data_IF_082632565891
#
_entry.id   IF_082632565891
#
_cell.length_a   1.000
_cell.length_b   1.000
_cell.length_c   1.000
_cell.angle_alpha   90.00
_cell.angle_beta   90.00
_cell.angle_gamma   90.00
#
_symmetry.space_group_name_H-M   'P 1'
#
loop_
_entity.id
_entity.type
_entity.pdbx_description
1 polymer ?
#
# COMPACT_ATOMS: atom_id res chain seq x y z
N UNK A 1 9.21 13.18 -3.16
CA UNK A 1 9.70 12.72 -3.96
C UNK A 1 8.86 13.42 -5.49
N UNK A 2 9.32 13.13 -6.46
CA UNK A 2 8.65 13.97 -8.09
C UNK A 2 8.06 12.98 -8.77
N UNK A 3 7.19 12.10 -9.86
CA UNK A 3 6.70 11.47 -10.56
C UNK A 3 6.35 12.00 -11.68
N UNK A 4 6.69 11.36 -13.23
CA UNK A 4 6.23 12.07 -14.96
C UNK A 4 5.01 11.88 -15.04
N UNK A 5 4.07 11.37 -14.21
CA UNK A 5 2.51 10.90 -14.20
C UNK A 5 2.09 10.81 -12.58
N UNK A 6 0.60 11.19 -12.41
CA UNK A 6 0.11 11.00 -11.13
C UNK A 6 0.72 9.48 -10.43
N UNK A 7 0.76 9.31 -9.17
CA UNK A 7 0.63 8.09 -8.81
C UNK A 7 -0.69 7.84 -7.64
N UNK A 8 -0.72 6.78 -7.38
CA UNK A 8 -1.83 6.80 -6.45
C UNK A 8 -1.60 6.48 -5.00
N UNK A 9 0.03 6.15 -4.99
CA UNK A 9 0.51 6.35 -3.19
C UNK A 9 1.09 7.58 -3.07
N UNK A 10 0.95 8.76 -4.08
CA UNK A 10 1.18 9.69 -3.92
C UNK A 10 -0.56 10.48 -3.65
N UNK A 11 -1.14 9.93 -3.65
CA UNK A 11 -2.74 10.36 -3.88
C UNK A 11 -2.91 11.11 -5.09
N UNK A 12 -2.48 10.27 -6.04
CA UNK A 12 -3.36 11.02 -7.43
C UNK A 12 -2.31 12.14 -7.97
N UNK A 13 -1.09 12.70 -7.18
CA UNK A 13 -0.29 13.62 -6.87
C UNK A 13 0.82 12.91 -7.70
N UNK A 14 1.67 14.48 -8.69
CA UNK A 14 2.72 13.85 -9.36
C UNK A 14 4.28 14.43 -8.61
N UNK A 15 3.49 15.06 -7.09
CA UNK A 15 4.94 15.84 -6.11
C UNK A 15 4.43 15.56 -4.66
N UNK A 16 5.28 15.39 -4.21
CA UNK A 16 4.95 15.11 -2.65
C UNK A 16 5.71 14.24 -1.49
N UNK A 17 5.74 14.21 -0.59
CA UNK A 17 5.95 13.13 0.08
C UNK A 17 5.78 11.69 0.37
N UNK A 18 6.44 10.24 -0.14
CA UNK A 18 6.41 9.32 0.18
C UNK A 18 6.06 8.66 1.56
N UNK A 19 5.28 8.25 2.00
CA UNK A 19 5.36 7.45 3.03
C UNK A 19 5.40 6.40 3.21
N UNK A 20 6.38 5.46 3.99
CA UNK A 20 6.97 4.07 4.25
C UNK A 20 5.71 3.59 4.30
N UNK A 21 5.21 2.39 4.02
CA UNK A 21 4.25 1.20 3.71
C UNK A 21 3.80 1.07 2.56
N UNK A 22 3.56 2.57 2.42
CA UNK A 22 2.45 3.41 1.25
C UNK A 22 2.99 3.04 -0.25
N UNK A 23 4.34 3.82 -0.16
CA UNK A 23 5.37 3.76 -1.60
C UNK A 23 6.14 2.80 -1.22
N UNK A 24 6.22 2.65 -2.94
CA UNK A 24 7.23 1.34 -3.54
C UNK A 24 8.81 1.36 -2.39
N UNK A 25 9.42 0.56 -1.50
CA UNK A 25 10.72 0.96 -0.42
C UNK A 25 11.57 1.21 -1.36
N UNK A 26 11.64 0.62 -2.39
CA UNK A 26 13.68 1.42 -3.04
C UNK A 26 13.22 2.51 -3.33
N UNK A 27 12.37 3.61 -3.08
CA UNK A 27 12.67 4.68 -2.88
C UNK A 27 13.28 5.32 -1.90
N UNK A 28 13.47 4.74 -0.45
CA UNK A 28 13.90 5.21 0.39
C UNK A 28 15.48 5.15 1.00
N UNK A 29 16.10 4.17 -0.18
CA UNK A 29 17.25 4.14 -0.53
C UNK A 29 17.73 4.45 -1.78
N UNK A 30 16.78 5.74 -2.15
CA UNK A 30 17.39 6.71 -2.75
C UNK A 30 18.29 7.99 -2.78
N UNK A 31 19.34 8.71 -3.31
CA UNK A 31 19.85 9.97 -2.32
C UNK A 31 19.37 10.61 -3.40
N UNK A 32 19.54 12.09 -2.94
CA UNK A 32 18.86 13.35 -3.55
C UNK A 32 18.91 13.46 -4.93
N UNK A 33 18.54 13.82 -5.97
CA UNK A 33 18.31 13.87 -7.25
C UNK A 33 18.71 12.76 -8.08
N UNK A 34 18.72 11.68 -7.39
CA UNK A 34 18.60 10.47 -7.86
C UNK A 34 17.35 9.76 -9.08
N UNK A 35 17.40 9.69 -9.90
CA UNK A 35 16.32 9.32 -10.77
C UNK A 35 15.85 8.14 -11.19
N UNK A 36 14.97 7.51 -11.31
CA UNK A 36 14.97 6.20 -11.31
C UNK A 36 13.55 5.39 -11.90
N UNK A 37 13.70 4.20 -12.58
CA UNK A 37 11.97 3.69 -13.21
C UNK A 37 11.51 2.91 -11.90
N UNK A 38 10.48 3.24 -11.53
CA UNK A 38 9.89 1.95 -10.74
C UNK A 38 8.39 1.36 -10.57
N UNK A 39 7.92 0.48 -11.35
CA UNK A 39 6.37 0.01 -11.60
C UNK A 39 6.28 0.85 -12.87
N UNK A 40 6.97 1.22 -13.83
CA UNK A 40 6.77 1.64 -15.63
C UNK A 40 6.22 3.47 -15.35
N UNK A 41 6.71 3.96 -13.68
CA UNK A 41 6.92 5.55 -13.43
C UNK A 41 8.40 6.13 -13.18
N UNK A 42 8.56 6.76 -13.90
CA UNK A 42 9.89 7.74 -13.32
C UNK A 42 9.54 8.53 -12.48
N UNK A 43 10.40 8.02 -11.39
CA UNK A 43 10.65 9.11 -10.10
C UNK A 43 11.92 9.56 -9.81
N UNK A 44 11.52 10.91 -9.27
CA UNK A 44 12.86 11.63 -9.03
C UNK A 44 12.80 11.97 -7.65
N UNK A 45 13.78 11.35 -6.50
CA UNK A 45 14.35 11.76 -5.36
C UNK A 45 14.34 13.45 -5.41
N UNK A 46 13.49 13.95 -4.10
CA UNK A 46 13.78 15.31 -3.92
C UNK A 46 14.87 15.96 -3.20
N UNK A 47 14.88 14.85 -1.99
CA UNK A 47 15.75 14.90 -0.44
C UNK A 47 15.91 13.65 -0.53
N UNK A 48 16.64 13.22 0.99
CA UNK A 48 17.18 12.58 1.84
C UNK A 48 15.75 12.06 1.89
N UNK A 49 15.82 10.57 2.29
CA UNK A 49 14.98 9.51 3.46
C UNK A 49 15.09 10.39 4.86
N UNK A 50 14.39 10.35 5.55
CA UNK A 50 13.76 11.27 6.50
C UNK A 50 13.17 10.14 7.23
N UNK A 51 13.31 10.15 9.13
CA UNK A 51 11.62 9.96 9.74
C UNK A 51 10.71 10.74 9.45
N UNK A 52 9.81 10.83 9.42
CA UNK A 52 8.55 11.57 9.54
C UNK A 52 8.00 12.52 10.20
N UNK A 53 8.81 12.13 11.52
CA UNK A 53 8.72 13.16 12.76
C UNK A 53 9.69 14.55 12.32
N UNK A 54 11.00 14.55 11.41
CA UNK A 54 12.03 15.07 11.07
C UNK A 54 11.31 16.66 10.05
N UNK A 55 9.85 16.06 9.02
CA UNK A 55 9.56 16.95 8.91
C UNK A 55 8.81 18.12 8.87
N UNK A 56 8.84 19.25 8.36
CA UNK A 56 7.87 20.56 8.46
C UNK A 56 6.65 19.50 8.38
N UNK A 57 5.75 20.01 9.53
CA UNK A 57 4.19 19.33 9.99
C UNK A 57 3.10 19.85 8.09
N UNK A 58 3.43 20.70 7.59
CA UNK A 58 2.66 21.47 6.60
C UNK A 58 3.22 20.84 5.52
N UNK A 59 4.21 20.39 5.64
CA UNK A 59 4.39 19.59 4.13
C UNK A 59 4.17 18.46 4.44
N UNK A 60 4.44 17.40 5.50
CA UNK A 60 3.82 16.04 5.68
C UNK A 60 2.26 16.11 5.90
N UNK A 61 1.82 16.63 6.06
CA UNK A 61 0.03 16.96 6.88
C UNK A 61 -0.48 16.21 5.42
N UNK A 62 -0.28 16.54 4.51
CA UNK A 62 -0.81 16.02 3.19
C UNK A 62 -1.10 14.29 2.73
N UNK A 63 0.68 13.72 2.63
CA UNK A 63 0.89 12.90 2.17
C UNK A 63 0.24 12.06 4.54
N UNK A 64 0.36 12.58 5.53
CA UNK A 64 -0.14 11.22 6.99
C UNK A 64 -1.59 11.26 6.79
N UNK A 65 -2.67 12.48 6.36
CA UNK A 65 -4.27 12.34 5.99
C UNK A 65 -4.30 10.71 5.14
N UNK A 66 -3.44 11.10 3.83
CA UNK A 66 -4.15 9.96 2.87
C UNK A 66 -3.46 8.57 3.49
N UNK A 67 -2.03 8.58 3.99
CA UNK A 67 -1.71 7.65 4.52
C UNK A 67 -2.90 6.48 6.15
N UNK A 68 -3.24 7.33 6.54
CA UNK A 68 -4.38 6.81 7.83
C UNK A 68 -5.53 6.61 6.73
N UNK A 69 -6.31 7.79 5.90
CA UNK A 69 -7.27 7.04 5.22
C UNK A 69 -6.89 5.25 4.58
N UNK A 70 -6.21 5.51 3.65
CA UNK A 70 -5.84 4.64 3.08
C UNK A 70 -5.55 3.15 4.14
N UNK A 71 -5.20 3.29 5.50
CA UNK A 71 -4.76 2.50 6.42
C UNK A 71 -6.61 1.93 6.85
N UNK A 72 -7.02 2.39 7.23
CA UNK A 72 -8.36 2.84 7.75
C UNK A 72 -9.56 1.71 6.58
N UNK A 73 -9.34 2.31 5.11
CA UNK A 73 -9.78 1.22 4.24
C UNK A 73 -9.55 0.02 4.09
N UNK A 74 -8.01 -0.20 4.27
CA UNK A 74 -7.72 -1.75 4.26
C UNK A 74 -8.22 -2.33 5.52
N UNK A 75 -8.24 -1.96 6.65
CA UNK A 75 -8.99 -2.52 7.82
C UNK A 75 -10.85 -2.58 7.49
N UNK A 76 -11.34 -1.69 6.86
CA UNK A 76 -12.45 -1.80 6.20
C UNK A 76 -12.91 -3.09 4.79
N UNK A 77 -11.77 -2.87 4.26
CA UNK A 77 -12.13 -4.11 2.82
C UNK A 77 -11.72 -5.26 3.58
N UNK A 78 -10.69 -5.60 4.78
CA UNK A 78 -10.70 -6.76 5.20
C UNK A 78 -12.06 -7.05 6.34
N UNK A 79 -12.44 -6.28 6.34
CA UNK A 79 -13.57 -6.75 7.72
C UNK A 79 -15.18 -6.90 6.50
N UNK A 80 -15.03 -6.32 5.38
CA UNK A 80 -16.35 -6.25 4.11
C UNK A 80 -15.92 -7.25 3.38
N UNK A 81 -14.83 -7.87 2.99
CA UNK A 81 -14.38 -8.76 2.61
C UNK A 81 -14.74 -10.47 3.10
N UNK A 82 -14.45 -10.72 4.66
CA UNK A 82 -14.99 -11.58 5.49
C UNK A 82 -16.08 -11.83 5.22
N UNK A 83 -16.83 -10.61 5.22
CA UNK A 83 -18.69 -10.90 5.54
C UNK A 83 -19.12 -11.01 4.07
N UNK A 84 -18.54 -10.86 3.31
CA UNK A 84 -18.86 -11.44 1.73
C UNK A 84 -18.97 -12.33 1.45
N UNK A 85 -17.41 -12.92 2.22
CA UNK A 85 -17.20 -14.65 1.73
C UNK A 85 -17.60 -15.44 2.98
N UNK A 86 -18.36 -15.17 3.85
CA UNK A 86 -19.46 -16.03 4.91
C UNK A 86 -20.20 -16.14 4.14
N UNK A 87 -20.79 -15.28 3.93
CA UNK A 87 -22.39 -14.80 3.14
C UNK A 87 -22.53 -16.20 1.84
N UNK A 88 -21.59 -15.96 0.98
CA UNK A 88 -20.78 -16.83 -0.20
C UNK A 88 -21.17 -18.07 0.59
N UNK A 89 -20.21 -18.98 0.93
CA UNK A 89 -20.18 -19.87 1.51
C UNK A 89 -21.32 -20.54 2.43
N UNK A 90 -22.22 -19.71 3.09
CA UNK A 90 -23.43 -20.43 3.26
C UNK A 90 -24.67 -20.40 1.94
N UNK A 91 -24.19 -20.35 0.92
CA UNK A 91 -24.75 -20.33 0.05
C UNK A 91 -24.30 -21.78 -0.96
N UNK A 92 -23.47 -21.56 -0.59
CA UNK A 92 -22.31 -22.82 -1.65
C UNK A 92 -21.99 -24.29 -1.10
N UNK A 93 -22.90 -24.52 -0.05
CA UNK A 93 -22.32 -25.33 0.96
C UNK A 93 -23.78 -26.10 0.74
N UNK A 94 -22.91 -27.33 -0.16
CA UNK A 94 -23.57 -28.62 -0.32
C UNK A 94 -23.71 -29.54 0.48
N UNK A 95 -24.79 -30.50 1.15
CA UNK A 95 -24.96 -31.51 1.97
C UNK A 95 -23.68 -32.13 2.45
N UNK A 96 -22.67 -32.03 1.82
CA UNK A 96 -21.74 -32.96 2.04
C UNK A 96 -20.26 -32.22 1.32
N UNK A 97 -20.08 -30.86 1.66
CA UNK A 97 -18.79 -30.01 1.28
C UNK A 97 -17.72 -29.82 2.77
N UNK A 98 -16.87 -30.00 2.52
CA UNK A 98 -15.87 -29.96 3.17
C UNK A 98 -14.96 -28.47 2.77
N UNK A 99 -16.01 -27.48 3.54
CA UNK A 99 -15.94 -26.02 3.12
C UNK A 99 -14.84 -25.62 3.73
N UNK A 100 -13.51 -24.73 3.33
CA UNK A 100 -12.75 -24.33 3.57
C UNK A 100 -12.90 -22.50 4.70
N UNK A 101 -12.10 -23.20 6.22
CA UNK A 101 -12.64 -22.26 6.95
C UNK A 101 -12.12 -21.05 6.67
N UNK A 102 -12.91 -20.40 6.79
CA UNK A 102 -12.86 -18.67 6.09
C UNK A 102 -11.79 -17.82 7.28
N UNK A 103 -10.14 -18.32 6.76
CA UNK A 103 -9.31 -17.24 7.02
C UNK A 103 -8.62 -16.42 6.54
N UNK A 104 -8.10 -15.23 7.03
CA UNK A 104 -7.51 -13.93 6.20
C UNK A 104 -6.18 -14.63 5.54
N UNK A 105 -6.05 -14.90 4.40
CA UNK A 105 -4.89 -15.67 3.55
C UNK A 105 -4.03 -14.85 3.82
N UNK A 106 -2.79 -15.27 4.06
CA UNK A 106 -1.65 -14.91 4.37
C UNK A 106 -1.00 -15.16 2.79
N UNK A 107 -1.03 -14.12 1.60
CA UNK A 107 -1.03 -14.41 0.54
C UNK A 107 0.97 -14.65 0.08
N UNK A 108 1.53 -14.67 0.93
CA UNK A 108 3.16 -14.66 1.61
C UNK A 108 3.36 -16.33 1.35
N UNK A 109 2.17 -16.95 1.77
CA UNK A 109 2.44 -18.51 2.14
C UNK A 109 1.90 -19.17 0.16
N UNK A 110 1.50 -18.52 -0.59
CA UNK A 110 0.90 -18.57 -2.09
C UNK A 110 2.10 -18.40 -2.70
N UNK A 111 2.54 -16.80 -2.76
CA UNK A 111 2.84 -16.22 -3.70
C UNK A 111 4.25 -15.71 -2.97
N UNK A 112 5.28 -16.37 -2.93
CA UNK A 112 6.28 -16.41 -2.18
C UNK A 112 7.48 -15.09 -2.26
N UNK A 113 7.01 -14.66 -3.53
CA UNK A 113 7.24 -13.18 -4.27
C UNK A 113 6.81 -11.86 -3.75
N UNK A 114 5.80 -12.27 -3.06
CA UNK A 114 5.87 -10.73 -2.37
C UNK A 114 5.61 -10.90 -0.06
N UNK A 115 6.93 -11.62 0.12
CA UNK A 115 7.43 -11.93 0.69
C UNK A 115 8.12 -10.83 0.70
N UNK A 116 8.40 -9.42 1.19
CA UNK A 116 9.45 -8.76 1.84
C UNK A 116 10.03 -9.20 3.17
N UNK A 117 11.00 -9.94 2.44
CA UNK A 117 12.62 -10.64 3.53
C UNK A 117 12.96 -9.36 4.49
#
# INVERSE_FOLDING_TARGET
VSTDRPAPWLGNSRHGVAIDEQAPGRLFALRAGARVRVDGLMITARGESAPLGSFPFAQAAAAIRRALVSQEQDGAFATWARRRENQALGRLACQHDQLPQPATVDLTGFAPFLSLG
#
